data_IF_890575334999
#
_entry.id   IF_890575334999
#
_cell.length_a   1.000
_cell.length_b   1.000
_cell.length_c   1.000
_cell.angle_alpha   90.00
_cell.angle_beta   90.00
_cell.angle_gamma   90.00
#
_symmetry.space_group_name_H-M   'P 1'
#
loop_
_entity.id
_entity.type
_entity.pdbx_description
1 polymer ?
#
# COMPACT_ATOMS: atom_id res chain seq x y z
N UNK A 1 15.72 42.85 10.80
CA UNK A 1 16.33 42.31 10.62
C UNK A 1 15.84 41.55 9.80
N UNK A 2 17.21 41.28 9.19
CA UNK A 2 16.96 40.39 8.68
C UNK A 2 16.67 39.33 8.93
N UNK A 3 15.72 38.76 8.35
CA UNK A 3 15.36 38.20 8.05
C UNK A 3 16.24 36.83 7.97
N UNK A 4 16.77 35.96 8.57
CA UNK A 4 17.71 34.74 8.24
C UNK A 4 18.15 34.80 6.77
N UNK A 5 19.12 33.69 5.74
CA UNK A 5 19.19 33.51 5.30
C UNK A 5 18.40 32.78 4.22
N UNK A 6 18.14 33.65 2.84
CA UNK A 6 17.09 33.38 1.99
C UNK A 6 16.90 31.88 1.95
N UNK A 7 17.97 30.92 1.82
CA UNK A 7 17.41 29.46 1.67
C UNK A 7 17.03 28.52 2.71
N UNK A 8 16.59 29.49 4.35
CA UNK A 8 16.25 29.06 5.07
C UNK A 8 14.43 28.87 4.90
N UNK A 9 14.24 30.11 4.21
CA UNK A 9 12.33 29.94 4.10
C UNK A 9 11.91 28.66 2.93
N UNK A 10 12.80 28.83 1.91
CA UNK A 10 12.76 27.94 0.82
C UNK A 10 12.94 26.45 1.68
N UNK A 11 13.84 26.68 2.21
CA UNK A 11 13.88 24.94 2.92
C UNK A 11 12.79 24.50 3.96
N UNK A 12 12.49 25.35 4.66
CA UNK A 12 11.08 25.21 5.79
C UNK A 12 10.31 24.81 4.69
N UNK A 13 10.01 25.33 3.71
CA UNK A 13 8.40 25.43 2.81
C UNK A 13 8.79 23.91 1.93
N UNK A 14 10.02 23.67 1.81
CA UNK A 14 10.19 21.87 1.14
C UNK A 14 9.78 21.12 2.13
N UNK A 15 10.23 21.63 3.81
CA UNK A 15 9.84 20.51 4.64
C UNK A 15 8.57 20.41 4.78
N UNK A 16 7.71 21.53 4.89
CA UNK A 16 6.43 21.34 5.13
C UNK A 16 5.55 20.84 3.99
N UNK A 17 6.03 21.49 2.68
CA UNK A 17 4.91 20.20 1.84
C UNK A 17 5.77 18.97 1.63
N UNK A 18 6.64 18.56 2.35
CA UNK A 18 7.20 16.86 2.02
C UNK A 18 6.28 15.92 2.71
N UNK A 19 6.14 17.17 4.21
CA UNK A 19 5.34 16.88 5.26
C UNK A 19 3.89 16.35 4.92
N UNK A 20 2.98 17.35 4.17
CA UNK A 20 1.89 17.58 3.96
C UNK A 20 1.87 15.99 2.63
N UNK A 21 2.69 16.09 1.72
CA UNK A 21 2.95 15.32 0.68
C UNK A 21 2.60 13.77 0.97
N UNK A 22 3.48 13.59 2.51
CA UNK A 22 3.63 12.30 3.50
C UNK A 22 2.20 11.77 3.58
N UNK A 23 1.66 12.74 4.37
CA UNK A 23 0.64 12.90 5.13
C UNK A 23 -0.70 12.37 3.57
N UNK A 24 -0.50 12.90 2.95
CA UNK A 24 -1.73 12.77 2.08
C UNK A 24 -1.31 11.20 1.57
N UNK A 25 -0.31 10.93 0.85
CA UNK A 25 -0.02 9.90 0.90
C UNK A 25 -0.13 8.75 1.61
N UNK A 26 -0.77 8.77 2.86
CA UNK A 26 -0.72 7.62 4.10
C UNK A 26 -1.93 7.69 3.75
N UNK A 27 -3.18 8.88 3.64
CA UNK A 27 -4.75 8.93 3.69
C UNK A 27 -4.73 8.08 1.80
N UNK A 28 -4.62 8.39 1.16
CA UNK A 28 -4.80 7.82 -0.22
C UNK A 28 -4.10 6.44 -0.12
N UNK A 29 -3.56 5.83 0.34
CA UNK A 29 -2.97 4.35 0.65
C UNK A 29 -4.09 3.84 1.87
N UNK A 30 -4.31 4.23 2.94
CA UNK A 30 -5.09 3.64 3.41
C UNK A 30 -6.73 3.89 2.57
N UNK A 31 -7.24 4.35 1.93
CA UNK A 31 -8.47 4.85 1.27
C UNK A 31 -8.26 3.50 -0.44
N UNK A 32 -6.84 3.07 -0.85
CA UNK A 32 -7.13 2.08 -1.58
C UNK A 32 -7.60 0.57 -1.49
N UNK A 33 -7.88 0.20 -2.45
CA UNK A 33 -7.92 -1.20 -2.08
C UNK A 33 -7.57 -2.14 -3.32
N UNK A 34 -7.34 -3.40 -2.98
CA UNK A 34 -6.52 -4.45 -3.96
C UNK A 34 -7.40 -5.46 -4.04
N UNK A 35 -7.50 -6.27 -5.46
CA UNK A 35 -8.04 -7.59 -5.31
C UNK A 35 -7.65 -8.64 -5.84
N UNK A 36 -7.20 -9.51 -5.00
CA UNK A 36 -6.53 -10.63 -4.98
C UNK A 36 -7.58 -11.77 -5.12
N UNK A 37 -6.63 -12.97 -6.00
CA UNK A 37 -7.77 -14.30 -6.42
C UNK A 37 -6.74 -15.19 -6.12
N UNK A 38 -7.32 -16.71 -5.84
CA UNK A 38 -7.20 -17.82 -5.81
C UNK A 38 -7.66 -18.67 -6.30
N UNK A 39 -6.88 -20.27 -6.46
CA UNK A 39 -7.57 -21.11 -7.21
C UNK A 39 -8.12 -20.57 -9.07
N UNK A 40 -7.63 -19.62 -9.17
CA UNK A 40 -7.77 -19.43 -10.59
C UNK A 40 -9.05 -18.92 -10.54
N UNK A 41 -9.51 -17.49 -9.88
CA UNK A 41 -11.05 -17.05 -9.33
C UNK A 41 -11.91 -17.22 -8.52
N UNK A 42 -11.22 -18.73 -7.78
CA UNK A 42 -12.36 -19.44 -7.07
C UNK A 42 -12.67 -18.92 -5.53
N UNK A 43 -11.68 -18.14 -5.62
CA UNK A 43 -11.78 -17.15 -3.97
C UNK A 43 -11.64 -15.75 -4.52
N UNK A 44 -11.99 -14.64 -4.58
CA UNK A 44 -11.66 -13.41 -4.53
C UNK A 44 -11.52 -12.77 -3.26
N UNK A 45 -10.74 -11.58 -3.02
CA UNK A 45 -10.13 -11.24 -1.75
C UNK A 45 -10.08 -9.59 -1.79
N UNK A 46 -10.72 -8.72 -1.33
CA UNK A 46 -10.55 -7.12 -1.52
C UNK A 46 -9.99 -6.70 -0.29
N UNK A 47 -8.57 -6.13 -0.44
CA UNK A 47 -8.01 -5.93 0.82
C UNK A 47 -7.48 -4.26 0.74
N UNK A 48 -8.49 -3.25 1.79
CA UNK A 48 -7.84 -2.08 1.62
C UNK A 48 -6.24 -1.74 2.10
N UNK A 49 -5.99 -0.07 2.18
CA UNK A 49 -4.51 -0.18 2.56
C UNK A 49 -3.82 -0.09 4.01
N UNK A 50 -5.17 0.23 4.90
CA UNK A 50 -5.45 0.02 5.79
C UNK A 50 -5.32 -1.68 6.31
N UNK A 51 -4.77 -1.97 5.74
CA UNK A 51 -4.64 -3.79 6.02
C UNK A 51 -5.79 -4.77 6.62
N UNK A 52 -7.02 -4.30 5.81
CA UNK A 52 -8.30 -5.15 6.43
C UNK A 52 -9.15 -5.84 4.90
N UNK A 53 -9.49 -6.93 5.37
CA UNK A 53 -9.87 -7.56 4.65
C UNK A 53 -11.44 -7.02 4.50
N UNK A 54 -11.36 -6.26 3.25
CA UNK A 54 -13.46 -5.63 3.08
C UNK A 54 -14.41 -6.50 2.31
N UNK A 55 -13.83 -7.45 1.89
CA UNK A 55 -14.82 -8.73 1.28
C UNK A 55 -13.81 -10.04 0.87
N UNK A 56 -14.73 -11.42 0.93
CA UNK A 56 -14.35 -12.21 0.41
C UNK A 56 -15.89 -12.97 -0.57
N UNK A 57 -15.53 -13.06 -1.63
CA UNK A 57 -16.13 -13.99 -2.78
C UNK A 57 -15.50 -15.04 -3.17
N UNK A 58 -16.68 -16.17 -2.99
CA UNK A 58 -16.13 -17.52 -3.08
C UNK A 58 -17.33 -17.89 -4.26
N UNK A 59 -16.85 -18.79 -4.89
CA UNK A 59 -17.57 -19.21 -6.07
C UNK A 59 -17.93 -20.41 -5.37
N UNK A 60 -19.19 -21.14 -5.51
CA UNK A 60 -19.83 -22.31 -4.89
C UNK A 60 -19.37 -23.01 -5.45
N UNK A 61 -18.99 -23.43 -6.51
CA UNK A 61 -18.32 -24.52 -7.03
C UNK A 61 -16.90 -25.19 -6.08
N UNK A 62 -16.37 -24.34 -5.68
CA UNK A 62 -15.32 -24.61 -4.46
C UNK A 62 -16.00 -25.26 -3.12
N UNK A 63 -17.11 -24.68 -2.75
CA UNK A 63 -17.66 -24.91 -1.01
C UNK A 63 -17.93 -26.10 -1.45
N UNK A 64 -17.08 -27.21 -0.97
CA UNK A 64 -17.56 -28.98 -0.93
C UNK A 64 -16.99 -28.68 0.88
N UNK A 65 -18.32 -29.80 1.31
CA UNK A 65 -18.25 -29.98 2.90
C UNK A 65 -17.37 -31.27 3.60
N UNK A 66 -17.00 -31.70 1.95
CA UNK A 66 -15.85 -32.87 2.63
C UNK A 66 -14.34 -32.27 2.03
N UNK A 67 -14.01 -31.39 1.70
CA UNK A 67 -12.85 -30.85 1.30
C UNK A 67 -12.95 -29.31 2.22
N UNK A 68 -13.29 -29.35 2.99
CA UNK A 68 -13.10 -27.46 3.76
C UNK A 68 -11.84 -27.17 3.79
N UNK A 69 -10.47 -28.17 3.71
CA UNK A 69 -9.48 -27.79 4.22
C UNK A 69 -9.41 -26.87 2.74
N UNK A 70 -9.47 -26.97 1.61
CA UNK A 70 -8.91 -26.57 0.21
C UNK A 70 -9.32 -25.60 0.55
N UNK A 71 -10.77 -25.43 0.54
CA UNK A 71 -11.73 -24.09 0.98
C UNK A 71 -10.79 -22.91 1.86
N UNK A 72 -10.45 -23.35 2.83
CA UNK A 72 -9.74 -22.64 4.01
C UNK A 72 -8.05 -22.25 3.31
N UNK A 73 -7.23 -23.51 2.70
CA UNK A 73 -6.23 -22.69 2.17
C UNK A 73 -6.29 -21.94 0.97
N UNK A 74 -7.16 -21.89 -0.01
CA UNK A 74 -7.92 -20.88 -0.80
C UNK A 74 -7.40 -19.20 -0.22
N UNK A 75 -8.99 -19.28 1.03
CA UNK A 75 -8.95 -18.24 1.55
C UNK A 75 -7.50 -17.70 1.95
N UNK A 76 -7.01 -18.35 2.66
CA UNK A 76 -5.92 -18.17 3.08
C UNK A 76 -4.85 -17.26 2.13
N UNK A 77 -4.68 -18.04 1.01
CA UNK A 77 -3.61 -17.66 -0.39
C UNK A 77 -4.13 -16.37 -0.66
N UNK A 78 -5.51 -16.24 -0.66
CA UNK A 78 -6.01 -14.77 -1.62
C UNK A 78 -6.10 -13.65 -0.34
N UNK A 79 -6.41 -13.60 0.61
CA UNK A 79 -5.93 -12.65 1.37
C UNK A 79 -4.45 -12.34 2.08
N UNK A 80 -3.53 -13.15 1.95
CA UNK A 80 -2.16 -13.42 1.96
C UNK A 80 -1.94 -12.41 0.66
N UNK A 81 -2.14 -12.65 -0.35
CA UNK A 81 -2.00 -12.19 -1.59
C UNK A 81 -2.12 -10.80 -1.78
N UNK A 82 -3.45 -10.43 -1.77
CA UNK A 82 -4.07 -8.95 -1.12
C UNK A 82 -3.10 -8.18 -0.19
N UNK A 83 -2.73 -8.74 1.01
CA UNK A 83 -2.02 -7.95 1.83
C UNK A 83 -0.64 -7.75 1.34
N UNK A 84 -0.16 -8.61 0.84
CA UNK A 84 1.46 -8.83 -0.03
C UNK A 84 1.09 -6.98 -1.00
N UNK A 85 0.30 -7.73 -1.82
CA UNK A 85 -0.21 -6.65 -3.08
C UNK A 85 -0.35 -4.91 -2.17
N UNK A 86 -1.44 -4.62 -1.76
CA UNK A 86 -0.78 -4.17 -0.51
C UNK A 86 0.13 -2.80 -0.07
N UNK A 87 0.73 -3.97 0.69
CA UNK A 87 2.17 -3.60 0.97
C UNK A 87 3.15 -3.10 -0.31
N UNK A 88 3.04 -3.62 -1.46
CA UNK A 88 3.76 -2.85 -2.62
C UNK A 88 3.22 -2.06 -3.35
N UNK A 89 2.37 -1.98 -3.24
CA UNK A 89 1.61 -0.93 -3.62
C UNK A 89 1.98 0.62 -2.80
N UNK A 90 1.84 0.42 -1.25
CA UNK A 90 2.04 1.40 -0.38
C UNK A 90 3.34 2.05 -0.74
N UNK A 91 4.14 0.53 -0.81
CA UNK A 91 5.69 1.31 -0.82
C UNK A 91 6.15 2.07 -2.38
N UNK A 92 5.39 1.44 -3.19
CA UNK A 92 5.24 2.66 -4.26
C UNK A 92 5.08 3.92 -4.59
N UNK A 93 3.69 3.92 -3.90
CA UNK A 93 3.33 5.20 -3.22
C UNK A 93 4.10 6.06 -2.37
N UNK A 94 5.08 5.71 -1.69
CA UNK A 94 5.69 6.54 -0.61
C UNK A 94 7.23 6.68 -1.15
N UNK A 95 7.28 5.77 -2.31
CA UNK A 95 8.47 6.07 -2.86
C UNK A 95 8.38 6.88 -3.84
N UNK A 96 6.92 6.98 -4.83
CA UNK A 96 6.85 8.54 -5.55
C UNK A 96 7.08 10.01 -4.44
N UNK A 97 6.59 10.20 -3.43
CA UNK A 97 6.55 10.99 -2.41
C UNK A 97 7.57 11.61 -1.99
N UNK A 98 8.65 10.95 -2.08
CA UNK A 98 10.13 10.77 -1.42
C UNK A 98 11.15 10.46 -2.41
N UNK A 99 10.81 10.25 -4.02
CA UNK A 99 11.33 10.03 -5.30
C UNK A 99 12.43 10.80 -4.99
N UNK A 100 12.23 12.24 -5.25
CA UNK A 100 13.66 13.54 -5.11
C UNK A 100 14.86 13.25 -4.08
N UNK A 101 14.03 13.17 -2.83
CA UNK A 101 14.72 12.39 -1.42
C UNK A 101 15.98 11.46 -1.91
N UNK A 102 15.19 10.27 -1.88
CA UNK A 102 15.51 9.20 -2.18
C UNK A 102 16.91 9.08 -3.38
N UNK A 103 16.58 9.77 -3.72
CA UNK A 103 17.74 9.98 -5.19
C UNK A 103 19.01 10.59 -4.75
N UNK A 104 18.72 11.63 -3.81
CA UNK A 104 19.70 12.47 -3.26
C UNK A 104 20.63 11.57 -2.42
N UNK A 105 20.05 10.88 -1.38
CA UNK A 105 20.59 10.28 -0.65
C UNK A 105 21.27 9.10 -1.22
N UNK A 106 20.60 8.59 -2.12
CA UNK A 106 21.16 7.15 -3.12
C UNK A 106 22.83 7.85 -3.57
N UNK A 107 22.78 8.87 -3.72
CA UNK A 107 24.04 9.83 -4.88
C UNK A 107 24.64 10.44 -3.51
N UNK A 108 24.62 10.50 -2.07
CA UNK A 108 25.02 10.29 -1.33
C UNK A 108 25.83 9.51 -0.72
N UNK A 109 25.24 8.06 -0.30
CA UNK A 109 25.63 7.05 0.03
C UNK A 109 26.33 6.01 -0.94
N UNK A 110 25.96 6.01 -2.31
CA UNK A 110 26.78 5.39 -4.04
C UNK A 110 27.62 5.88 -4.32
#
# INVERSE_FOLDING_TARGET
MIGGIPGQAGMLKQLQSLQENLLKAQEEIAAMTVTATAGGGAVTAVVSGDRRVQSITIQPEVVDPEDVEMLQDLIVAAVNQGLEQVEQAAAEKMNEVTGGLGGLMGGLLG
#
